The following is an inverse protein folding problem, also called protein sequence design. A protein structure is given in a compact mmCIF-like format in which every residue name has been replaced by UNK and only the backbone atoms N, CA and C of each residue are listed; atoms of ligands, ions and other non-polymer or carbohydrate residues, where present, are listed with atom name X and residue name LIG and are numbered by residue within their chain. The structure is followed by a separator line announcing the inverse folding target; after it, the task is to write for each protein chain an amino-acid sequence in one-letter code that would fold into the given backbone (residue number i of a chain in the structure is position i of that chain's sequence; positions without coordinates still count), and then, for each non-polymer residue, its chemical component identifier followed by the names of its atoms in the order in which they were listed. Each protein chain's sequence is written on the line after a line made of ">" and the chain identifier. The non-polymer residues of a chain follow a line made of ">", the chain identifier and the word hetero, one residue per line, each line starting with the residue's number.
data_IF_336335276429
#
_entry.id   IF_336335276429
#
_cell.length_a   1.000
_cell.length_b   1.000
_cell.length_c   1.000
_cell.angle_alpha   90.00
_cell.angle_beta   90.00
_cell.angle_gamma   90.00
#
_symmetry.space_group_name_H-M   'P 1'
#
loop_
_entity.id
_entity.type
_entity.pdbx_description
1 polymer ?
#
# COMPACT_ATOMS: atom_id res chain seq x y z
N UNK A 1 20.05 -35.03 -41.95
CA UNK A 1 19.09 -34.57 -40.97
C UNK A 1 19.57 -33.50 -40.43
N UNK A 2 18.76 -32.11 -39.97
CA UNK A 2 19.18 -31.58 -38.60
C UNK A 2 19.66 -31.48 -37.63
N UNK A 3 21.17 -31.19 -37.35
CA UNK A 3 21.17 -31.66 -35.58
C UNK A 3 20.32 -31.16 -34.81
N UNK A 4 19.55 -31.78 -33.97
CA UNK A 4 18.52 -31.28 -32.97
C UNK A 4 19.61 -31.08 -31.80
N UNK A 5 19.74 -29.56 -31.23
CA UNK A 5 20.40 -29.50 -30.67
C UNK A 5 19.42 -29.35 -29.49
N UNK A 6 19.95 -29.93 -28.04
CA UNK A 6 18.89 -29.49 -26.92
C UNK A 6 19.78 -28.60 -26.07
N UNK A 7 18.29 -27.49 -26.04
CA UNK A 7 18.74 -25.97 -25.38
C UNK A 7 18.32 -26.49 -24.02
N UNK A 8 19.67 -25.95 -23.27
CA UNK A 8 19.93 -25.73 -21.68
C UNK A 8 18.14 -25.13 -21.39
N UNK A 9 17.57 -24.34 -21.84
CA UNK A 9 15.97 -23.68 -21.23
C UNK A 9 14.95 -24.33 -22.41
N UNK A 10 14.29 -24.93 -22.83
CA UNK A 10 13.75 -25.60 -23.59
C UNK A 10 11.91 -25.20 -23.82
N UNK A 11 11.83 -24.56 -22.88
CA UNK A 11 10.35 -23.74 -22.20
C UNK A 11 10.37 -22.55 -23.13
N UNK A 12 9.31 -22.26 -24.02
CA UNK A 12 9.38 -20.72 -24.10
C UNK A 12 7.72 -20.14 -23.62
N UNK A 13 8.04 -18.79 -23.04
CA UNK A 13 6.92 -18.31 -23.02
C UNK A 13 6.97 -16.86 -23.80
N UNK A 14 5.65 -16.38 -24.32
CA UNK A 14 5.41 -15.74 -25.20
C UNK A 14 4.87 -14.30 -24.64
N UNK A 15 5.41 -13.27 -24.60
CA UNK A 15 4.77 -11.59 -24.10
C UNK A 15 4.61 -11.14 -25.61
N UNK A 16 3.07 -10.48 -25.69
CA UNK A 16 3.11 -9.15 -26.34
C UNK A 16 2.70 -8.05 -25.82
N UNK A 17 3.36 -7.31 -26.68
CA UNK A 17 3.57 -6.40 -26.47
C UNK A 17 3.56 -4.76 -27.26
N UNK A 18 2.46 -3.58 -26.71
CA UNK A 18 2.39 -2.61 -27.75
C UNK A 18 3.89 -2.02 -28.02
N UNK A 19 3.67 -1.33 -29.50
CA UNK A 19 5.40 -0.90 -30.00
C UNK A 19 6.00 -0.11 -28.39
N UNK A 20 5.21 1.14 -28.20
CA UNK A 20 5.59 1.71 -26.95
C UNK A 20 6.20 1.36 -25.67
N UNK A 21 5.63 -0.19 -25.13
CA UNK A 21 6.12 -0.90 -24.12
C UNK A 21 7.45 -1.77 -24.45
N UNK A 22 7.54 -2.01 -26.32
CA UNK A 22 8.58 -2.63 -26.68
C UNK A 22 10.09 -1.55 -26.99
N UNK A 23 9.57 -0.10 -27.14
CA UNK A 23 10.46 0.80 -27.14
C UNK A 23 10.64 1.16 -25.28
N UNK A 24 10.06 1.06 -24.66
CA UNK A 24 10.39 1.45 -23.61
C UNK A 24 11.41 0.21 -22.31
N UNK A 25 10.81 -0.82 -23.43
CA UNK A 25 11.82 -1.71 -22.60
C UNK A 25 13.12 -2.41 -23.23
N UNK A 26 13.24 -1.74 -24.36
CA UNK A 26 14.36 -2.19 -25.19
C UNK A 26 15.68 -0.67 -24.68
N UNK A 27 14.67 0.40 -24.32
CA UNK A 27 15.52 1.70 -23.70
C UNK A 27 16.00 1.31 -22.58
N UNK A 28 15.24 0.40 -21.34
CA UNK A 28 15.54 0.31 -20.17
C UNK A 28 16.49 -1.11 -20.16
N UNK A 29 16.74 -1.68 -21.25
CA UNK A 29 17.62 -2.96 -21.19
C UNK A 29 18.87 -1.85 -21.70
N UNK A 30 18.92 -1.08 -22.68
CA UNK A 30 20.39 -0.01 -23.21
C UNK A 30 21.07 0.13 -22.09
N UNK A 31 19.87 0.92 -20.79
CA UNK A 31 20.62 1.41 -19.50
C UNK A 31 20.61 0.71 -18.79
N UNK A 32 20.98 -0.86 -19.03
CA UNK A 32 21.27 -1.83 -17.96
C UNK A 32 22.13 -2.75 -18.56
N UNK A 33 22.77 -2.90 -17.41
CA UNK A 33 24.04 -4.39 -17.77
C UNK A 33 23.71 -5.29 -18.49
N UNK A 34 22.68 -5.48 -18.94
CA UNK A 34 22.17 -6.35 -19.87
C UNK A 34 22.11 -6.78 -21.01
N UNK A 35 22.80 -7.89 -21.43
CA UNK A 35 22.97 -7.40 -23.08
C UNK A 35 21.98 -8.00 -24.49
N UNK A 36 20.96 -8.33 -23.62
CA UNK A 36 19.81 -8.64 -24.35
C UNK A 36 18.60 -9.02 -23.61
N UNK A 37 17.50 -9.11 -24.28
CA UNK A 37 16.06 -9.26 -23.86
C UNK A 37 15.56 -10.61 -22.81
N UNK A 38 16.21 -11.28 -23.89
CA UNK A 38 16.24 -13.05 -22.92
C UNK A 38 16.65 -12.76 -21.43
N UNK A 39 17.90 -12.29 -21.18
CA UNK A 39 18.57 -12.43 -20.10
C UNK A 39 18.12 -11.11 -18.94
N UNK A 40 17.69 -9.93 -19.66
CA UNK A 40 17.15 -9.12 -18.80
C UNK A 40 15.22 -9.61 -18.27
N UNK A 41 14.34 -9.61 -19.35
CA UNK A 41 13.02 -10.33 -19.10
C UNK A 41 13.38 -11.72 -18.14
N UNK A 42 14.39 -12.63 -18.35
CA UNK A 42 14.25 -13.80 -17.07
C UNK A 42 15.10 -13.39 -15.81
N UNK A 43 15.55 -12.36 -15.34
CA UNK A 43 16.33 -11.86 -14.44
C UNK A 43 15.19 -11.44 -13.38
N UNK A 44 14.24 -10.60 -14.36
CA UNK A 44 13.47 -9.56 -13.61
C UNK A 44 12.65 -10.35 -12.93
N UNK A 45 12.01 -11.63 -13.78
CA UNK A 45 10.88 -12.87 -13.67
C UNK A 45 11.58 -13.16 -12.26
N UNK A 46 12.73 -13.86 -12.11
CA UNK A 46 13.21 -14.17 -11.32
C UNK A 46 13.52 -14.11 -9.77
N UNK A 47 14.52 -12.42 -10.26
CA UNK A 47 14.71 -11.69 -9.19
C UNK A 47 13.67 -10.75 -8.71
N UNK A 48 12.80 -10.19 -9.82
CA UNK A 48 11.87 -9.21 -9.20
C UNK A 48 11.06 -9.45 -7.63
N UNK A 49 11.25 -8.65 -6.90
CA UNK A 49 10.19 -8.36 -5.70
C UNK A 49 9.10 -8.19 -6.38
N UNK A 50 8.02 -9.37 -6.21
CA UNK A 50 6.39 -8.29 -6.14
C UNK A 50 6.27 -7.88 -4.87
N UNK A 51 6.58 -6.36 -4.91
CA UNK A 51 5.87 -5.90 -3.88
C UNK A 51 4.19 -5.31 -4.23
N UNK A 52 3.29 -6.17 -2.75
CA UNK A 52 2.79 -5.95 -2.42
C UNK A 52 2.21 -4.79 -1.64
N UNK A 53 2.13 -3.99 -1.79
CA UNK A 53 1.72 -2.83 -1.00
C UNK A 53 0.05 -3.22 -0.29
N UNK A 54 0.26 -3.76 0.74
CA UNK A 54 -0.97 -4.02 1.93
C UNK A 54 -1.31 -2.78 2.16
N UNK A 55 -2.43 -2.12 1.96
CA UNK A 55 -3.47 -1.23 2.06
C UNK A 55 -4.29 -1.13 2.97
N UNK A 56 -4.32 -2.78 3.67
CA UNK A 56 -5.16 -2.52 4.89
C UNK A 56 -5.35 -1.76 6.00
N UNK A 57 -3.91 -1.22 6.33
CA UNK A 57 -3.51 -0.13 7.77
C UNK A 57 -3.91 0.71 7.20
N UNK A 58 -3.96 1.39 5.81
CA UNK A 58 -4.40 2.93 5.33
C UNK A 58 -5.58 3.01 5.28
N UNK A 59 -6.82 1.29 5.30
CA UNK A 59 -7.95 1.61 4.88
C UNK A 59 -8.52 1.58 6.56
N UNK A 60 -7.74 1.29 7.90
CA UNK A 60 -8.16 0.90 8.85
C UNK A 60 -7.90 2.52 9.31
N UNK A 61 -6.87 3.10 9.33
CA UNK A 61 -7.07 4.29 9.59
C UNK A 61 -8.09 5.31 9.13
N UNK A 62 -8.22 4.61 7.30
CA UNK A 62 -9.58 5.77 7.46
C UNK A 62 -10.88 5.89 8.01
N UNK A 63 -11.32 4.48 8.37
CA UNK A 63 -12.15 4.00 9.37
C UNK A 63 -12.41 4.73 10.36
N UNK A 64 -10.79 4.82 11.15
CA UNK A 64 -10.77 5.44 12.50
C UNK A 64 -10.89 6.89 12.58
N UNK A 65 -10.51 7.55 11.27
CA UNK A 65 -10.85 8.94 11.31
C UNK A 65 -12.44 9.27 10.50
N UNK A 66 -12.93 8.26 9.92
CA UNK A 66 -14.21 8.88 9.81
C UNK A 66 -15.15 8.84 10.66
N UNK A 67 -14.97 7.65 11.69
CA UNK A 67 -15.66 7.59 13.06
C UNK A 67 -15.13 9.28 14.15
N UNK A 68 -14.14 9.33 13.89
CA UNK A 68 -13.91 11.15 14.60
C UNK A 68 -14.65 12.06 13.91
N UNK A 69 -14.73 11.79 12.55
CA UNK A 69 -15.94 12.69 12.04
C UNK A 69 -17.32 12.37 12.09
N UNK A 70 -17.79 11.11 12.48
CA UNK A 70 -19.50 11.18 12.48
C UNK A 70 -19.49 11.68 14.20
N UNK A 71 -17.86 11.64 15.34
CA UNK A 71 -18.44 11.50 16.61
C UNK A 71 -18.73 13.32 16.67
N UNK A 72 -17.83 13.89 15.73
CA UNK A 72 -18.07 15.59 15.84
C UNK A 72 -19.25 16.00 14.97
N UNK A 73 -19.69 15.35 14.08
CA UNK A 73 -20.82 15.85 13.51
C UNK A 73 -22.13 15.12 14.42
N UNK A 74 -22.26 14.49 15.40
CA UNK A 74 -22.59 13.92 16.53
C UNK A 74 -23.27 15.14 17.39
N UNK A 75 -21.83 16.01 17.84
CA UNK A 75 -21.86 17.11 18.51
C UNK A 75 -22.59 17.93 18.56
N UNK A 76 -21.58 18.57 16.88
CA UNK A 76 -22.46 19.80 16.16
C UNK A 76 -24.02 19.34 16.25
N UNK A 77 -24.62 18.34 16.05
CA UNK A 77 -25.86 18.11 15.79
C UNK A 77 -26.97 18.66 17.28
N UNK A 78 -25.87 17.85 18.14
CA UNK A 78 -26.52 18.15 19.61
C UNK A 78 -26.25 19.42 20.29
N UNK A 79 -25.10 20.57 20.14
CA UNK A 79 -25.13 21.60 20.35
C UNK A 79 -26.33 22.52 19.56
N UNK A 80 -26.69 22.62 18.21
CA UNK A 80 -27.36 22.89 17.65
C UNK A 80 -28.82 22.51 18.17
N UNK A 81 -29.43 21.60 18.92
CA UNK A 81 -30.33 20.56 19.24
C UNK A 81 -30.52 21.95 20.65
N UNK A 82 -29.97 22.22 21.57
CA UNK A 82 -30.00 22.56 22.83
C UNK A 82 -29.36 23.56 23.07
N UNK A 83 -28.90 24.55 22.23
CA UNK A 83 -28.30 26.14 22.07
C UNK A 83 -27.70 26.10 23.43
N UNK A 84 -27.29 25.56 24.10
CA UNK A 84 -26.66 25.73 25.90
C UNK A 84 -26.07 24.40 25.70
N UNK A 85 -24.22 24.53 25.47
CA UNK A 85 -23.67 23.08 25.61
C UNK A 85 -23.24 23.38 27.48
N UNK A 86 -23.51 22.36 28.54
CA UNK A 86 -23.15 22.01 29.72
C UNK A 86 -21.84 21.83 29.69
N UNK A 87 -20.93 22.39 30.68
CA UNK A 87 -19.36 21.91 30.63
C UNK A 87 -19.19 20.46 30.77
N UNK A 88 -20.17 20.00 31.24
CA UNK A 88 -20.18 18.39 31.38
C UNK A 88 -20.10 17.52 30.22
N UNK A 89 -20.47 17.40 29.53
CA UNK A 89 -20.56 17.20 28.16
C UNK A 89 -19.30 17.75 27.36
N UNK A 90 -19.03 18.93 27.63
CA UNK A 90 -17.26 19.05 26.91
C UNK A 90 -16.56 18.29 27.84
N UNK A 91 -16.16 18.53 29.26
CA UNK A 91 -15.55 16.93 29.69
C UNK A 91 -15.24 16.04 29.37
N UNK A 92 -16.99 15.01 28.97
CA UNK A 92 -16.91 13.66 28.69
C UNK A 92 -16.51 13.66 27.05
N UNK A 93 -16.79 14.69 26.30
CA UNK A 93 -16.13 14.69 25.18
C UNK A 93 -14.15 15.10 25.15
N UNK A 94 -14.15 15.82 25.58
CA UNK A 94 -12.50 15.79 25.74
C UNK A 94 -11.61 14.87 26.51
N UNK A 95 -12.81 13.68 26.79
CA UNK A 95 -12.19 12.60 27.70
C UNK A 95 -12.04 11.00 26.89
N UNK A 96 -13.10 11.04 25.37
CA UNK A 96 -13.59 10.43 24.27
C UNK A 96 -12.67 10.92 23.52
N UNK A 97 -12.39 12.20 23.46
CA UNK A 97 -10.92 12.43 22.17
C UNK A 97 -9.87 12.08 22.60
N UNK A 98 -9.31 11.98 24.01
CA UNK A 98 -8.20 11.75 24.75
C UNK A 98 -7.92 10.08 24.59
N UNK A 99 -9.04 9.84 24.77
CA UNK A 99 -8.80 7.84 24.96
C UNK A 99 -8.82 7.35 23.24
N UNK A 100 -9.64 8.04 22.14
CA UNK A 100 -9.18 7.62 20.63
C UNK A 100 -7.83 8.05 20.20
N UNK A 101 -7.20 9.45 20.42
CA UNK A 101 -6.48 9.88 20.23
C UNK A 101 -5.04 8.67 20.63
N UNK A 102 -5.07 8.27 22.07
CA UNK A 102 -4.21 7.11 22.60
C UNK A 102 -4.25 5.54 21.85
N UNK A 103 -5.93 5.20 21.43
CA UNK A 103 -6.38 4.14 20.95
C UNK A 103 -5.35 4.44 19.53
N UNK A 104 -5.23 5.14 18.84
CA UNK A 104 -4.49 5.34 17.55
C UNK A 104 -3.68 5.49 17.43
N UNK A 105 -2.79 6.31 18.57
CA UNK A 105 -0.97 6.18 18.20
C UNK A 105 -0.58 5.27 19.00
N UNK A 106 -1.11 4.13 20.30
CA UNK A 106 -0.69 2.54 20.81
C UNK A 106 -0.92 1.66 19.47
N UNK A 107 -2.20 2.13 18.55
CA UNK A 107 -2.31 1.10 17.10
C UNK A 107 -1.38 1.46 16.16
N UNK A 108 -0.48 2.50 16.03
CA UNK A 108 0.10 2.86 14.84
C UNK A 108 1.54 2.53 15.73
N UNK A 109 1.70 2.39 16.82
CA UNK A 109 3.02 1.96 17.45
C UNK A 109 3.08 0.59 17.36
N UNK A 110 2.16 0.29 17.69
CA UNK A 110 2.36 -1.70 17.43
C UNK A 110 2.35 -2.03 16.30
N UNK A 111 1.69 -1.22 15.01
CA UNK A 111 2.08 -1.91 13.74
C UNK A 111 3.56 -1.07 13.44
N UNK A 112 4.13 0.15 13.49
CA UNK A 112 5.51 0.33 13.23
C UNK A 112 6.26 -0.75 14.01
N UNK A 113 6.18 -1.45 14.82
CA UNK A 113 6.79 -2.17 15.41
C UNK A 113 6.73 -3.32 14.74
N UNK A 114 5.70 -3.74 13.98
CA UNK A 114 5.64 -4.91 13.51
C UNK A 114 6.45 -5.08 11.55
N UNK A 115 6.29 -3.76 11.47
CA UNK A 115 7.00 -3.49 9.88
C UNK A 115 8.49 -3.41 10.43
N UNK A 116 9.25 -3.36 11.07
CA UNK A 116 10.54 -2.94 11.64
C UNK A 116 11.55 -4.59 11.93
N UNK A 117 10.54 -5.48 12.13
CA UNK A 117 11.11 -6.75 12.09
C UNK A 117 10.77 -7.74 10.73
N UNK A 118 10.38 -6.95 9.51
CA UNK A 118 10.50 -7.68 8.29
C UNK A 118 11.33 -6.88 6.99
N UNK A 119 12.23 -6.09 8.02
CA UNK A 119 13.54 -5.40 7.06
C UNK A 119 14.71 -5.98 7.53
#
# INVERSE_FOLDING_TARGET
>A
MPKVYKLKRPIQKIIRLSEEENEYIRNKIEKSSFNNFQNFARTILIQGEVNTIDYSELMNLNRQVAKVGNNINQIVRLANQFNEISVEDIVNLQKTMSDLSDEVTQTIKTEMKKNRKII
#
